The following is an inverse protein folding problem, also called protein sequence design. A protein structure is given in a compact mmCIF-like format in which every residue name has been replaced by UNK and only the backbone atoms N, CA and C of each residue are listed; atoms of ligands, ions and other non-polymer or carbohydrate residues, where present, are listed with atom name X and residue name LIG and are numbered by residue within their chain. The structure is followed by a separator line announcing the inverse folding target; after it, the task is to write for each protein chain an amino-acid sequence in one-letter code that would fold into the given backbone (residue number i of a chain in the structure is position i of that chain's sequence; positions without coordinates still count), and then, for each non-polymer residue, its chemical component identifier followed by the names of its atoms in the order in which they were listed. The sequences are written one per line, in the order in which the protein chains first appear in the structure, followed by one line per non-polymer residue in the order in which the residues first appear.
data_IF_723404671479
#
_entry.id   IF_723404671479
#
_cell.length_a   1.000
_cell.length_b   1.000
_cell.length_c   1.000
_cell.angle_alpha   90.00
_cell.angle_beta   90.00
_cell.angle_gamma   90.00
#
_symmetry.space_group_name_H-M   'P 1'
#
loop_
_entity.id
_entity.type
_entity.pdbx_description
1 polymer ?
#
# COMPACT_ATOMS: atom_id res chain seq x y z
N UNK A 1 31.22 13.44 -12.01
CA UNK A 1 29.86 13.23 -12.13
C UNK A 1 28.92 12.75 -10.80
N UNK A 2 28.26 13.62 -10.88
CA UNK A 2 27.21 13.79 -10.36
C UNK A 2 26.28 12.96 -10.49
N UNK A 3 25.92 11.82 -9.29
CA UNK A 3 24.67 11.02 -9.83
C UNK A 3 23.96 11.66 -8.65
N UNK A 4 22.79 12.52 -9.54
CA UNK A 4 21.80 12.74 -9.20
C UNK A 4 20.98 11.41 -8.83
N UNK A 5 20.83 11.04 -7.15
CA UNK A 5 20.00 10.74 -6.95
C UNK A 5 18.65 10.89 -7.15
N UNK A 6 17.91 10.67 -7.47
CA UNK A 6 16.63 11.33 -8.07
C UNK A 6 16.14 10.63 -6.83
N UNK A 7 15.24 10.82 -5.64
CA UNK A 7 14.63 10.57 -4.76
C UNK A 7 13.22 10.11 -5.58
N UNK A 8 13.65 9.23 -6.44
CA UNK A 8 12.64 7.57 -6.38
C UNK A 8 12.37 7.56 -4.82
N UNK A 9 11.42 8.12 -3.88
CA UNK A 9 10.71 7.41 -2.70
C UNK A 9 9.99 6.06 -3.24
N UNK A 10 11.15 5.22 -3.69
CA UNK A 10 10.99 4.04 -4.23
C UNK A 10 10.15 3.15 -3.20
N UNK A 11 9.17 2.89 -3.29
CA UNK A 11 7.99 2.01 -3.14
C UNK A 11 8.19 1.15 -4.37
N UNK A 12 8.90 -0.18 -4.56
CA UNK A 12 9.69 -0.66 -5.46
C UNK A 12 8.27 -1.16 -6.30
N UNK A 13 8.73 -1.61 -7.51
CA UNK A 13 7.08 -1.26 -8.82
C UNK A 13 6.52 -2.62 -8.15
N UNK A 14 7.09 -3.60 -7.82
CA UNK A 14 6.45 -4.62 -6.98
C UNK A 14 5.58 -4.39 -6.31
N UNK A 15 6.21 -3.58 -5.26
CA UNK A 15 5.24 -3.42 -3.95
C UNK A 15 4.00 -2.16 -4.32
N UNK A 16 4.03 -1.54 -5.37
CA UNK A 16 2.96 -0.68 -5.70
C UNK A 16 1.81 -1.87 -6.48
N UNK A 17 2.49 -2.81 -7.18
CA UNK A 17 1.82 -3.37 -8.10
C UNK A 17 0.60 -4.43 -6.97
N UNK A 18 1.62 -4.98 -5.30
CA UNK A 18 1.08 -5.62 -4.70
C UNK A 18 -0.31 -4.48 -3.87
N UNK A 19 0.41 -3.80 -3.49
CA UNK A 19 -0.77 -2.07 -3.29
C UNK A 19 -1.94 -2.48 -4.14
N UNK A 20 -2.12 -1.81 -5.19
CA UNK A 20 -2.92 -1.83 -6.57
C UNK A 20 -4.10 -3.50 -6.48
N UNK A 21 -3.61 -4.52 -6.28
CA UNK A 21 -4.05 -5.59 -6.30
C UNK A 21 -4.33 -5.98 -5.24
N UNK A 22 -4.16 -5.30 -4.10
CA UNK A 22 -5.10 -5.50 -2.71
C UNK A 22 -6.08 -4.84 -2.32
N UNK A 23 -6.45 -3.27 -3.36
CA UNK A 23 -7.17 -1.98 -3.43
C UNK A 23 -8.54 -3.01 -4.49
N UNK A 24 -8.25 -3.69 -5.78
CA UNK A 24 -9.08 -4.39 -6.30
C UNK A 24 -9.49 -5.50 -5.36
N UNK A 25 -9.01 -6.23 -4.70
CA UNK A 25 -9.59 -7.39 -3.63
C UNK A 25 -10.38 -6.41 -2.86
N UNK A 26 -10.13 -5.23 -1.77
CA UNK A 26 -10.98 -4.62 -0.87
C UNK A 26 -12.04 -4.70 -1.27
N UNK A 27 -12.55 -4.34 -2.73
CA UNK A 27 -13.53 -3.90 -3.91
C UNK A 27 -14.90 -5.36 -3.93
N UNK A 28 -14.02 -6.34 -3.99
CA UNK A 28 -14.74 -6.93 -4.74
C UNK A 28 -14.93 -8.48 -3.48
N UNK A 29 -13.91 -8.27 -2.67
CA UNK A 29 -14.16 -9.64 -1.58
C UNK A 29 -13.96 -8.75 -0.03
N UNK A 30 -13.81 -7.51 0.31
CA UNK A 30 -14.03 -7.20 1.25
C UNK A 30 -12.73 -6.75 2.23
N UNK A 31 -12.71 -5.76 3.24
CA UNK A 31 -11.44 -5.19 3.28
C UNK A 31 -10.29 -6.25 4.40
N UNK A 32 -10.96 -7.29 4.55
CA UNK A 32 -10.36 -8.38 5.59
C UNK A 32 -9.81 -9.12 4.61
N UNK A 33 -9.89 -9.46 3.40
CA UNK A 33 -9.58 -9.99 2.56
C UNK A 33 -8.06 -9.29 1.86
N UNK A 34 -8.09 -8.13 1.68
CA UNK A 34 -7.30 -7.35 1.38
C UNK A 34 -5.80 -7.25 2.52
N UNK A 35 -6.75 -6.94 3.99
CA UNK A 35 -5.94 -7.06 4.45
C UNK A 35 -4.63 -8.24 4.67
N UNK A 36 -5.31 -9.38 4.70
CA UNK A 36 -5.06 -10.45 5.04
C UNK A 36 -3.94 -10.78 3.88
N UNK A 37 -4.25 -10.18 2.64
CA UNK A 37 -3.39 -10.51 1.58
C UNK A 37 -2.18 -9.15 1.43
N UNK A 38 -1.90 -8.61 1.64
CA UNK A 38 -1.01 -7.76 2.23
C UNK A 38 0.14 -8.01 3.33
N UNK A 39 -0.14 -8.54 3.90
CA UNK A 39 -0.17 -9.04 5.89
C UNK A 39 0.96 -10.30 5.03
N UNK A 40 0.23 -11.25 4.40
CA UNK A 40 0.96 -12.49 3.77
C UNK A 40 2.14 -11.86 2.39
N UNK A 41 2.26 -11.02 2.14
CA UNK A 41 3.40 -10.00 1.47
C UNK A 41 4.02 -9.62 2.41
N UNK A 42 4.00 -9.72 3.57
CA UNK A 42 4.69 -8.97 4.53
C UNK A 42 5.22 -7.33 4.18
N UNK A 43 4.11 -7.11 3.76
CA UNK A 43 3.70 -5.32 3.45
C UNK A 43 3.77 -4.98 5.14
N UNK A 44 4.79 -3.81 5.32
CA UNK A 44 4.64 -2.94 6.69
C UNK A 44 3.17 -3.01 6.68
N UNK A 45 3.07 -2.99 8.07
CA UNK A 45 1.61 -2.82 8.98
C UNK A 45 1.35 -0.85 8.73
N UNK A 46 2.10 -0.30 8.38
CA UNK A 46 1.97 1.27 8.59
C UNK A 46 1.74 1.56 6.86
N UNK A 47 2.65 1.02 5.99
CA UNK A 47 2.01 0.98 4.63
C UNK A 47 0.02 0.06 4.71
N UNK A 48 0.37 -0.99 5.08
CA UNK A 48 -1.28 -1.75 4.95
C UNK A 48 -2.00 -0.39 5.85
N UNK A 49 -2.15 -0.15 6.72
CA UNK A 49 -2.76 0.93 7.49
C UNK A 49 -3.38 2.24 6.66
N UNK A 50 -2.20 2.70 5.90
CA UNK A 50 -2.27 3.95 4.99
C UNK A 50 -3.47 3.30 4.00
N UNK A 51 -2.78 2.20 2.99
CA UNK A 51 -2.98 2.14 2.06
C UNK A 51 -4.87 1.78 1.93
N UNK A 52 -5.49 0.87 3.10
CA UNK A 52 -6.49 0.18 2.90
C UNK A 52 -7.30 1.34 4.36
N UNK A 53 -7.18 2.39 4.75
CA UNK A 53 -7.56 3.31 5.57
C UNK A 53 -8.52 4.13 4.36
N UNK A 54 -9.51 4.42 4.39
CA UNK A 54 -10.89 4.80 3.90
C UNK A 54 -10.30 6.54 3.55
N UNK A 55 -11.13 7.15 2.30
CA UNK A 55 -9.91 8.26 2.25
C UNK A 55 -10.70 9.49 3.54
N UNK A 56 -12.03 9.28 4.48
CA UNK A 56 -12.21 10.26 5.46
C UNK A 56 -10.76 9.98 6.76
N UNK A 57 -10.29 9.06 6.92
CA UNK A 57 -9.74 9.25 7.92
C UNK A 57 -8.10 9.45 8.01
N UNK A 58 -7.52 9.83 6.75
CA UNK A 58 -6.26 11.07 6.62
C UNK A 58 -6.56 12.38 6.96
N UNK A 59 -7.95 12.53 7.88
CA UNK A 59 -7.96 14.18 7.93
C UNK A 59 -8.45 14.64 8.99
N UNK A 60 -8.11 13.67 10.34
CA UNK A 60 -8.17 14.01 11.85
C UNK A 60 -7.31 13.50 12.88
N UNK A 61 -6.12 14.39 13.02
CA UNK A 61 -5.26 14.81 14.01
C UNK A 61 -4.47 15.49 13.56
#
# INVERSE_FOLDING_TARGET
MNQVQRAYSRTDVTTELVINRALLMQQSLGLRDAHMFLTRKRIKPATIKRVLACPGDRRSC
#
